data_IF_674196217925
#
_entry.id   IF_674196217925
#
_cell.length_a   1.000
_cell.length_b   1.000
_cell.length_c   1.000
_cell.angle_alpha   90.00
_cell.angle_beta   90.00
_cell.angle_gamma   90.00
#
_symmetry.space_group_name_H-M   'P 1'
#
loop_
_entity.id
_entity.type
_entity.pdbx_description
1 polymer ?
#
# COMPACT_ATOMS: atom_id res chain seq x y z
N UNK A 1 -27.36 35.67 21.28
CA UNK A 1 -26.09 35.66 20.50
C UNK A 1 -25.41 34.07 20.64
N UNK A 2 -25.50 33.67 19.97
CA UNK A 2 -25.47 31.67 19.46
C UNK A 2 -23.74 31.77 19.03
N UNK A 3 -23.20 31.35 19.77
CA UNK A 3 -22.19 30.86 19.08
C UNK A 3 -22.37 29.20 18.56
N UNK A 4 -22.61 29.43 17.31
CA UNK A 4 -22.46 27.98 16.59
C UNK A 4 -21.11 27.55 16.85
N UNK A 5 -20.35 26.58 17.39
CA UNK A 5 -19.51 25.79 17.38
C UNK A 5 -19.25 24.66 16.11
N UNK A 6 -18.40 25.20 14.88
CA UNK A 6 -18.26 24.43 13.65
C UNK A 6 -17.72 22.65 13.96
N UNK A 7 -17.95 22.22 14.08
CA UNK A 7 -17.51 20.92 13.56
C UNK A 7 -17.68 21.09 12.46
N UNK A 8 -16.71 20.70 12.07
CA UNK A 8 -15.79 20.34 11.29
C UNK A 8 -15.88 18.64 11.00
N UNK A 9 -17.07 17.82 10.11
CA UNK A 9 -17.56 16.50 10.10
C UNK A 9 -16.35 16.41 8.39
N UNK A 10 -15.02 15.60 9.50
CA UNK A 10 -14.27 15.13 8.07
C UNK A 10 -15.07 14.11 8.14
N UNK A 11 -15.50 14.06 6.46
CA UNK A 11 -16.13 12.36 5.75
C UNK A 11 -15.39 11.56 6.24
N UNK A 12 -14.89 10.99 6.58
CA UNK A 12 -14.21 9.50 7.34
C UNK A 12 -15.26 8.66 5.86
N UNK A 13 -15.25 8.61 4.53
CA UNK A 13 -16.01 7.63 4.12
C UNK A 13 -15.76 6.27 4.70
N UNK A 14 -16.23 5.73 5.41
CA UNK A 14 -16.66 4.33 6.10
C UNK A 14 -16.66 3.21 4.96
N UNK A 15 -15.56 2.90 4.64
CA UNK A 15 -15.44 1.19 4.03
C UNK A 15 -15.90 0.37 5.33
N UNK A 16 -16.91 -0.15 4.52
CA UNK A 16 -17.11 -1.10 5.36
C UNK A 16 -16.18 -1.67 6.28
N UNK A 17 -15.84 -2.04 7.62
CA UNK A 17 -15.22 -3.13 8.20
C UNK A 17 -15.07 -4.56 7.52
N UNK A 18 -14.73 -4.64 6.33
CA UNK A 18 -14.20 -6.22 6.04
C UNK A 18 -13.02 -6.57 6.73
N UNK A 19 -13.37 -7.67 7.56
CA UNK A 19 -13.22 -8.01 8.66
C UNK A 19 -11.48 -8.69 8.68
N UNK A 20 -10.68 -6.98 9.30
CA UNK A 20 -9.16 -7.10 9.32
C UNK A 20 -8.35 -5.63 8.65
N UNK A 21 -9.31 -5.08 8.38
CA UNK A 21 -8.92 -3.38 7.63
C UNK A 21 -8.42 -2.53 8.99
N UNK A 22 -7.53 -1.84 9.64
CA UNK A 22 -7.43 -1.24 9.89
C UNK A 22 -7.39 0.30 9.73
N UNK A 23 -7.23 0.49 8.79
CA UNK A 23 -7.14 2.26 7.97
C UNK A 23 -7.27 1.76 5.99
N UNK A 24 -7.95 2.67 5.86
CA UNK A 24 -8.00 2.75 4.79
C UNK A 24 -7.63 4.10 4.15
N UNK A 25 -7.36 4.95 2.78
CA UNK A 25 -7.54 5.77 2.39
C UNK A 25 -6.47 6.38 0.97
N UNK A 26 -6.28 7.21 0.30
CA UNK A 26 -5.77 7.69 -0.71
C UNK A 26 -4.25 8.45 -0.02
N UNK A 27 -3.16 7.74 -0.95
CA UNK A 27 -1.76 8.19 -0.48
C UNK A 27 -0.99 7.95 -1.63
N UNK A 28 -0.07 9.52 -1.33
CA UNK A 28 0.96 9.31 -2.57
C UNK A 28 2.35 8.67 -2.19
N UNK A 29 2.42 7.58 -2.42
CA UNK A 29 3.92 6.32 -2.74
C UNK A 29 4.83 6.41 -4.01
N UNK A 30 6.56 6.45 -3.50
CA UNK A 30 7.15 5.98 -4.32
C UNK A 30 7.91 4.93 -3.94
N UNK A 31 8.78 4.15 -4.80
CA UNK A 31 9.81 2.89 -4.59
C UNK A 31 11.36 3.01 -4.86
N UNK A 32 12.05 2.85 -4.07
CA UNK A 32 13.25 3.24 -4.54
C UNK A 32 13.57 2.26 -5.48
N UNK A 33 14.61 2.82 -6.53
CA UNK A 33 15.27 4.32 -6.79
C UNK A 33 13.64 4.86 -7.02
N UNK A 34 13.44 6.35 -6.12
CA UNK A 34 12.15 6.66 -6.78
C UNK A 34 12.86 7.61 -7.90
N UNK A 35 11.98 7.06 -9.00
CA UNK A 35 11.71 7.67 -10.50
C UNK A 35 10.18 8.75 -10.33
N UNK A 36 9.70 8.41 -9.50
CA UNK A 36 8.31 9.47 -9.69
C UNK A 36 7.36 8.52 -8.04
N UNK A 37 6.85 9.84 -7.78
CA UNK A 37 5.07 9.14 -6.66
C UNK A 37 4.16 9.08 -7.74
N UNK A 38 3.38 7.98 -6.65
CA UNK A 38 2.23 8.33 -7.77
C UNK A 38 0.92 8.08 -6.52
N UNK A 39 -0.21 8.37 -6.76
CA UNK A 39 -1.28 8.48 -5.91
C UNK A 39 -2.01 6.74 -5.92
N UNK A 40 -2.16 6.09 -4.90
CA UNK A 40 -2.91 4.65 -4.41
C UNK A 40 -4.31 5.51 -3.82
N UNK A 41 -5.10 4.37 -3.75
CA UNK A 41 -5.60 3.80 -2.16
C UNK A 41 -4.87 2.42 -1.85
N UNK A 42 -4.75 3.32 -0.75
CA UNK A 42 -4.13 2.30 0.60
C UNK A 42 -4.81 1.36 1.73
N UNK A 43 -4.99 0.40 1.70
CA UNK A 43 -5.30 -0.43 3.00
C UNK A 43 -4.41 -0.91 3.82
N UNK A 44 -4.35 -0.82 4.86
CA UNK A 44 -3.70 -1.19 5.92
C UNK A 44 -4.29 -2.08 6.79
N UNK A 45 -3.70 -3.39 6.60
CA UNK A 45 -3.91 -4.47 7.50
C UNK A 45 -2.97 -5.06 8.59
N UNK A 46 -3.62 -5.51 9.47
CA UNK A 46 -2.61 -5.87 10.51
C UNK A 46 -0.93 -6.79 10.24
N UNK A 47 -1.06 -7.40 8.99
CA UNK A 47 0.20 -8.00 8.26
C UNK A 47 0.64 -7.29 7.24
N UNK A 48 -0.43 -6.46 6.71
CA UNK A 48 0.13 -6.05 5.51
C UNK A 48 -0.22 -4.82 4.94
N UNK A 49 0.68 -3.66 4.52
CA UNK A 49 -0.22 -2.56 3.69
C UNK A 49 0.13 -2.34 2.28
N UNK A 50 -1.33 -2.82 1.92
CA UNK A 50 -1.63 -2.98 0.17
C UNK A 50 -1.88 -1.43 -0.53
N UNK A 51 -1.47 -1.46 -1.66
CA UNK A 51 -1.80 -0.56 -2.49
C UNK A 51 -2.51 -1.03 -3.83
N UNK A 52 -3.34 -0.41 -4.28
CA UNK A 52 -4.26 -0.17 -5.26
C UNK A 52 -4.23 0.64 -5.82
N UNK A 53 -4.74 0.77 -7.27
CA UNK A 53 -4.78 1.64 -8.49
C UNK A 53 -5.70 2.71 -7.92
N UNK A 54 -6.80 2.20 -6.99
CA UNK A 54 -8.34 3.09 -6.86
C UNK A 54 -8.94 2.31 -5.81
N UNK A 55 -9.38 3.06 -5.24
CA UNK A 55 -10.65 2.55 -4.61
C UNK A 55 -11.83 1.46 -5.36
N UNK A 56 -12.07 1.99 -6.07
CA UNK A 56 -12.98 0.79 -7.13
C UNK A 56 -12.35 -0.16 -7.34
N UNK A 57 -11.38 -0.50 -7.66
CA UNK A 57 -9.95 -1.70 -8.21
C UNK A 57 -10.29 -2.39 -6.58
N UNK A 58 -9.99 -2.04 -5.46
CA UNK A 58 -10.15 -2.69 -4.41
C UNK A 58 -11.60 -3.22 -4.20
N UNK A 59 -12.83 -2.35 -4.15
CA UNK A 59 -14.01 -2.77 -4.00
C UNK A 59 -14.02 -4.30 -5.47
N UNK A 60 -13.68 -4.35 -6.23
CA UNK A 60 -13.96 -5.36 -7.37
C UNK A 60 -13.45 -6.46 -6.94
N UNK A 61 -12.25 -6.46 -5.68
CA UNK A 61 -11.18 -7.54 -5.53
C UNK A 61 -10.03 -7.43 -6.23
N UNK A 62 -9.50 -6.85 -6.81
CA UNK A 62 -8.27 -6.79 -7.85
C UNK A 62 -6.94 -6.80 -6.66
N UNK A 63 -6.13 -7.87 -7.48
CA UNK A 63 -4.83 -7.62 -6.52
C UNK A 63 -4.30 -6.36 -6.39
N UNK A 64 -3.88 -5.87 -5.30
CA UNK A 64 -3.47 -4.93 -4.74
C UNK A 64 -1.72 -4.86 -5.78
N UNK A 65 -1.96 -3.25 -6.25
CA UNK A 65 -0.30 -3.22 -7.47
C UNK A 65 0.87 -3.36 -6.38
N UNK A 66 1.08 -3.30 -5.20
CA UNK A 66 2.32 -3.42 -4.50
C UNK A 66 1.44 -4.14 -2.94
N UNK A 67 2.32 -5.38 -2.54
CA UNK A 67 1.62 -5.73 -1.05
C UNK A 67 3.31 -6.01 -0.21
N UNK A 68 3.16 -5.32 1.02
CA UNK A 68 4.13 -4.89 1.59
C UNK A 68 4.00 -5.92 2.83
N UNK A 69 4.59 -6.91 3.21
CA UNK A 69 4.08 -7.36 4.37
C UNK A 69 4.78 -6.93 5.70
N UNK A 70 4.26 -6.32 6.43
CA UNK A 70 4.82 -5.64 7.48
C UNK A 70 5.61 -6.30 8.53
N UNK A 71 5.68 -7.35 8.66
CA UNK A 71 6.81 -8.76 9.55
C UNK A 71 8.11 -8.55 8.25
N UNK A 72 8.40 -8.30 7.56
CA UNK A 72 9.52 -7.95 6.26
C UNK A 72 10.15 -6.38 6.59
N UNK A 73 9.04 -5.43 7.46
CA UNK A 73 9.48 -4.37 7.30
C UNK A 73 10.78 -4.23 8.41
N UNK A 74 12.01 -3.53 8.04
CA UNK A 74 13.15 -3.36 9.75
C UNK A 74 12.87 -2.57 10.25
N UNK A 75 12.57 -1.22 9.62
CA UNK A 75 12.53 0.06 9.73
C UNK A 75 11.31 0.92 9.04
N UNK A 76 10.67 1.62 10.26
CA UNK A 76 9.39 3.06 9.86
C UNK A 76 9.88 4.11 10.24
N UNK A 77 10.44 4.83 9.20
CA UNK A 77 10.69 6.11 9.21
C UNK A 77 9.95 7.48 9.14
N UNK A 78 9.34 8.52 10.06
CA UNK A 78 8.57 9.79 9.56
C UNK A 78 9.40 10.52 8.75
N UNK A 79 9.12 11.35 8.06
CA UNK A 79 9.79 12.37 7.43
C UNK A 79 9.12 13.49 7.27
N UNK A 80 9.58 14.49 8.20
CA UNK A 80 9.11 15.87 8.05
C UNK A 80 9.67 16.63 7.42
N UNK A 81 9.82 17.36 6.49
CA UNK A 81 10.49 18.03 5.65
C UNK A 81 9.29 19.17 4.96
N UNK A 82 9.51 20.80 4.69
CA UNK A 82 8.98 21.17 4.06
C UNK A 82 7.93 21.01 3.03
N UNK A 83 8.62 20.07 2.29
CA UNK A 83 8.30 19.88 0.90
C UNK A 83 7.17 18.56 1.16
N UNK A 84 7.29 18.17 2.33
CA UNK A 84 6.61 16.64 2.40
C UNK A 84 6.80 16.08 3.78
N UNK A 85 5.66 16.02 4.30
CA UNK A 85 5.18 15.13 5.02
C UNK A 85 5.11 13.80 5.06
N UNK A 86 5.43 12.75 5.39
CA UNK A 86 4.97 10.91 5.25
C UNK A 86 6.32 10.20 5.94
N UNK A 87 5.87 8.89 5.14
CA UNK A 87 6.49 7.79 5.95
C UNK A 87 7.39 7.03 5.02
N UNK A 88 8.34 7.00 5.58
CA UNK A 88 9.53 6.06 4.87
C UNK A 88 9.37 4.34 5.63
N UNK A 89 9.05 3.38 4.84
CA UNK A 89 8.76 2.12 5.31
C UNK A 89 10.28 1.45 4.24
N UNK A 90 11.28 0.80 5.26
CA UNK A 90 12.09 0.08 4.93
C UNK A 90 12.18 -1.34 4.83
N UNK A 91 11.66 -2.49 4.03
CA UNK A 91 11.28 -3.68 4.00
C UNK A 91 12.69 -4.67 3.24
N UNK A 92 12.78 -5.53 3.58
CA UNK A 92 13.64 -6.51 3.51
C UNK A 92 12.95 -7.22 2.09
N UNK A 93 13.39 -6.83 0.69
CA UNK A 93 12.79 -7.44 -0.83
C UNK A 93 13.60 -8.64 -0.80
N UNK A 94 12.47 -9.55 -0.27
CA UNK A 94 12.45 -11.51 -0.37
C UNK A 94 11.82 -11.23 -1.63
N UNK A 95 10.73 -10.58 -2.28
CA UNK A 95 10.44 -11.28 -3.46
C UNK A 95 10.88 -10.69 -4.76
N UNK A 96 12.57 -10.62 -4.69
CA UNK A 96 13.50 -10.36 -5.71
C UNK A 96 13.99 -11.60 -6.15
N UNK A 97 13.65 -12.71 -5.40
CA UNK A 97 14.69 -14.09 -5.64
C UNK A 97 13.54 -14.65 -6.27
N UNK A 98 12.86 -14.62 -7.59
CA UNK A 98 12.44 -15.44 -8.46
C UNK A 98 13.36 -16.20 -8.97
N UNK A 99 13.45 -17.49 -8.48
CA UNK A 99 14.75 -18.74 -9.16
C UNK A 99 14.32 -18.31 -11.12
N UNK A 100 14.94 -18.59 -11.40
CA UNK A 100 15.32 -18.40 -13.16
C UNK A 100 14.50 -19.47 -13.76
N UNK A 101 13.31 -19.78 -13.47
CA UNK A 101 12.42 -21.22 -14.29
C UNK A 101 13.51 -20.86 -15.79
N UNK A 102 14.83 -21.44 -15.85
CA UNK A 102 14.82 -21.91 -17.20
C UNK A 102 14.64 -23.51 -17.00
N UNK A 103 13.40 -23.99 -17.62
CA UNK A 103 12.67 -25.44 -17.38
C UNK A 103 12.74 -25.45 -18.68
N UNK A 104 14.10 -25.52 -19.84
CA UNK A 104 13.47 -25.69 -21.20
C UNK A 104 13.67 -27.05 -21.06
N UNK A 105 12.81 -28.01 -20.42
CA UNK A 105 12.74 -29.36 -20.19
C UNK A 105 11.82 -29.51 -22.06
N UNK A 106 12.39 -29.41 -23.03
CA UNK A 106 11.76 -30.21 -24.13
C UNK A 106 12.20 -31.97 -24.08
N UNK A 107 11.35 -32.60 -23.69
CA UNK A 107 11.12 -33.73 -23.74
C UNK A 107 10.81 -34.16 -25.20
N UNK A 108 11.96 -34.53 -26.07
CA UNK A 108 11.58 -35.22 -27.12
C UNK A 108 12.19 -36.73 -26.90
N UNK A 109 10.71 -37.31 -26.02
CA UNK A 109 11.08 -38.80 -26.06
C UNK A 109 10.77 -39.29 -27.75
N UNK A 110 11.53 -40.44 -28.14
CA UNK A 110 11.22 -41.30 -29.41
C UNK A 110 11.53 -41.13 -30.98
#
# INVERSE_FOLDING_TARGET
MDSSSRQQKTSTSTVEEDAGVLKSGVVTAGFTPIKSKKCYYAILCERALELHESEKSQKKKRHAKHLVDLSTCFNIDRHVSEDFYGVYIVACDIQKRRPNRTDDATLVGR
#
